data_IF_399311765034
#
_entry.id   IF_399311765034
#
_cell.length_a   1.000
_cell.length_b   1.000
_cell.length_c   1.000
_cell.angle_alpha   90.00
_cell.angle_beta   90.00
_cell.angle_gamma   90.00
#
_symmetry.space_group_name_H-M   'P 1'
#
loop_
_entity.id
_entity.type
_entity.pdbx_description
1 polymer ?
#
# COMPACT_ATOMS: atom_id res chain seq x y z
N UNK A 1 -50.12 -47.95 4.72
CA UNK A 1 -49.73 -46.84 4.78
C UNK A 1 -48.06 -46.35 4.90
N UNK A 2 -46.87 -46.41 3.91
CA UNK A 2 -45.75 -46.07 4.00
C UNK A 2 -45.84 -44.62 4.26
N UNK A 3 -45.38 -43.98 5.39
CA UNK A 3 -45.00 -42.29 4.68
C UNK A 3 -43.34 -42.27 4.43
N UNK A 4 -43.27 -41.92 3.54
CA UNK A 4 -41.71 -41.38 2.51
C UNK A 4 -41.18 -40.36 3.12
N UNK A 5 -40.65 -40.59 3.38
CA UNK A 5 -39.32 -39.59 4.05
C UNK A 5 -38.71 -39.11 2.81
N UNK A 6 -39.07 -38.29 1.83
CA UNK A 6 -38.03 -37.87 1.19
C UNK A 6 -37.01 -36.83 1.45
N UNK A 7 -35.96 -37.75 2.19
CA UNK A 7 -34.51 -37.19 1.88
C UNK A 7 -34.17 -35.88 0.88
N UNK A 8 -34.41 -34.81 0.71
CA UNK A 8 -34.39 -33.46 0.59
C UNK A 8 -32.76 -33.53 0.00
N UNK A 9 -31.94 -34.70 0.13
CA UNK A 9 -30.16 -34.19 -0.80
C UNK A 9 -30.72 -33.48 -1.92
N UNK A 10 -31.03 -32.23 -1.92
CA UNK A 10 -30.59 -31.70 -3.15
C UNK A 10 -29.04 -31.13 -3.46
N UNK A 11 -28.72 -31.67 -4.30
CA UNK A 11 -27.22 -31.67 -4.67
C UNK A 11 -26.54 -30.59 -5.08
N UNK A 12 -25.25 -30.73 -3.61
CA UNK A 12 -24.53 -29.21 -4.70
C UNK A 12 -24.40 -28.72 -5.90
N UNK A 13 -24.69 -28.12 -6.33
CA UNK A 13 -24.36 -27.66 -7.54
C UNK A 13 -23.41 -26.58 -7.22
N UNK A 14 -22.45 -26.68 -7.09
CA UNK A 14 -21.19 -25.91 -6.59
C UNK A 14 -21.34 -24.42 -7.77
N UNK A 15 -22.09 -23.68 -7.22
CA UNK A 15 -22.30 -22.28 -8.14
C UNK A 15 -21.39 -21.80 -7.54
N UNK A 16 -20.16 -20.87 -8.00
CA UNK A 16 -18.94 -20.21 -7.69
C UNK A 16 -19.39 -19.31 -6.47
N UNK A 17 -19.09 -19.32 -5.17
CA UNK A 17 -18.75 -17.88 -4.53
C UNK A 17 -18.03 -16.98 -4.93
N UNK A 18 -18.27 -15.85 -5.18
CA UNK A 18 -17.43 -14.78 -5.53
C UNK A 18 -17.25 -14.28 -3.91
N UNK A 19 -15.58 -13.58 -3.93
CA UNK A 19 -15.24 -12.73 -2.36
C UNK A 19 -14.80 -11.87 -3.14
N UNK A 20 -15.08 -10.65 -2.73
CA UNK A 20 -13.91 -9.40 -2.80
C UNK A 20 -13.88 -8.88 -1.59
N UNK A 21 -12.24 -8.98 -1.15
CA UNK A 21 -12.04 -8.73 0.31
C UNK A 21 -11.50 -7.17 -0.17
N UNK A 22 -12.36 -6.36 1.03
CA UNK A 22 -11.78 -4.37 1.45
C UNK A 22 -10.48 -4.73 2.85
N UNK A 23 -9.99 -3.79 2.52
CA UNK A 23 -9.44 -3.37 3.90
C UNK A 23 -10.56 -3.26 5.32
N UNK A 24 -10.36 -4.43 6.06
CA UNK A 24 -11.33 -4.45 7.33
C UNK A 24 -13.34 -5.12 6.93
N UNK A 25 -13.26 -5.56 5.97
CA UNK A 25 -14.40 -6.99 5.49
C UNK A 25 -14.30 -7.14 4.02
N UNK A 26 -15.35 -8.28 3.93
CA UNK A 26 -15.68 -8.55 2.71
C UNK A 26 -17.18 -8.78 2.17
N UNK A 27 -16.71 -8.43 1.17
CA UNK A 27 -18.24 -8.40 0.40
C UNK A 27 -18.29 -10.02 -0.30
N UNK A 28 -19.11 -10.60 0.27
CA UNK A 28 -19.64 -12.17 -0.41
C UNK A 28 -20.94 -12.19 -1.06
N UNK A 29 -20.78 -12.95 -1.86
CA UNK A 29 -21.95 -13.64 -3.24
C UNK A 29 -21.86 -15.10 -2.91
N UNK A 30 -23.48 -15.58 -2.77
CA UNK A 30 -23.66 -16.74 -2.93
C UNK A 30 -24.51 -17.01 -3.72
N UNK A 31 -23.87 -18.09 -4.66
CA UNK A 31 -25.40 -18.39 -5.57
C UNK A 31 -26.23 -19.17 -5.06
N UNK A 32 -28.16 -19.18 -4.99
CA UNK A 32 -28.38 -20.12 -4.39
C UNK A 32 -29.48 -20.35 -5.18
N UNK A 33 -30.36 -21.21 -5.11
CA UNK A 33 -31.76 -22.11 -6.05
C UNK A 33 -32.60 -21.37 -4.67
N UNK A 34 -33.80 -20.83 -5.42
CA UNK A 34 -34.40 -20.43 -4.35
C UNK A 34 -36.00 -20.86 -4.87
N UNK A 35 -36.91 -21.66 -3.37
CA UNK A 35 -38.31 -22.10 -3.75
C UNK A 35 -38.77 -20.91 -3.92
N UNK A 36 -40.30 -20.53 -4.29
CA UNK A 36 -41.03 -20.16 -4.67
C UNK A 36 -41.33 -19.54 -2.87
N UNK A 37 -41.36 -17.94 -3.34
CA UNK A 37 -41.80 -17.17 -2.28
C UNK A 37 -41.61 -17.37 -1.04
N UNK A 38 -40.46 -17.99 -0.27
CA UNK A 38 -40.33 -17.68 0.64
C UNK A 38 -39.16 -18.84 0.95
N UNK A 39 -38.02 -17.77 1.91
CA UNK A 39 -36.57 -18.86 2.03
C UNK A 39 -35.97 -18.53 3.46
N UNK A 40 -35.29 -19.31 4.26
CA UNK A 40 -34.73 -19.75 5.23
C UNK A 40 -33.33 -19.82 5.10
N UNK A 41 -32.74 -18.86 5.41
CA UNK A 41 -31.11 -18.25 5.50
C UNK A 41 -30.63 -18.88 6.82
N UNK A 42 -29.74 -20.06 7.21
CA UNK A 42 -29.20 -20.89 8.20
C UNK A 42 -28.06 -20.15 8.18
N UNK A 43 -27.78 -18.78 8.70
CA UNK A 43 -26.54 -18.00 8.71
C UNK A 43 -25.49 -18.42 10.04
N UNK A 44 -25.91 -18.84 10.93
CA UNK A 44 -25.54 -19.42 12.21
C UNK A 44 -24.50 -18.24 12.62
N UNK A 45 -23.30 -18.42 13.23
CA UNK A 45 -22.38 -17.52 13.35
C UNK A 45 -21.82 -16.05 12.51
N UNK A 46 -22.27 -17.06 11.48
CA UNK A 46 -21.77 -15.74 10.09
C UNK A 46 -22.33 -14.35 10.27
N UNK A 47 -24.01 -14.38 11.22
CA UNK A 47 -24.93 -13.58 11.09
C UNK A 47 -24.18 -12.56 11.96
N UNK A 48 -23.94 -12.43 13.40
CA UNK A 48 -23.26 -11.53 14.32
C UNK A 48 -22.18 -10.98 13.35
N UNK A 49 -21.25 -11.49 12.24
CA UNK A 49 -20.60 -10.68 11.20
C UNK A 49 -20.77 -10.15 10.25
N UNK A 50 -22.27 -10.12 10.03
CA UNK A 50 -22.84 -9.48 8.88
C UNK A 50 -22.63 -7.98 9.21
N UNK A 51 -22.20 -6.87 8.40
CA UNK A 51 -22.76 -5.66 8.54
C UNK A 51 -24.55 -5.54 8.55
N UNK A 52 -24.77 -4.49 9.29
CA UNK A 52 -26.48 -4.44 9.53
C UNK A 52 -26.71 -3.93 7.95
N UNK A 53 -27.83 -4.31 7.99
CA UNK A 53 -28.35 -4.30 5.92
C UNK A 53 -27.61 -4.53 5.38
N UNK A 54 -26.70 -5.15 5.29
CA UNK A 54 -25.69 -5.82 4.21
C UNK A 54 -26.05 -6.94 3.02
N UNK A 55 -27.17 -7.99 4.16
CA UNK A 55 -27.69 -8.57 3.26
C UNK A 55 -29.18 -8.84 2.33
N UNK A 56 -28.60 -9.14 1.21
CA UNK A 56 -29.39 -9.04 0.15
C UNK A 56 -29.83 -10.33 -0.06
N UNK A 57 -31.00 -10.54 -0.99
CA UNK A 57 -31.50 -11.48 -2.33
C UNK A 57 -31.14 -10.52 -3.65
N UNK A 58 -30.24 -10.99 -4.57
CA UNK A 58 -30.51 -10.36 -5.96
C UNK A 58 -30.74 -11.66 -6.57
N UNK A 59 -32.41 -11.13 -7.88
CA UNK A 59 -32.38 -12.27 -8.49
C UNK A 59 -33.85 -12.21 -8.10
N UNK A 60 -34.27 -12.39 -7.03
CA UNK A 60 -35.81 -11.60 -7.09
C UNK A 60 -36.62 -10.57 -6.16
N UNK A 61 -37.72 -10.20 -6.33
CA UNK A 61 -38.15 -9.00 -5.48
C UNK A 61 -38.51 -9.44 -3.96
N UNK A 62 -37.35 -8.95 -2.97
CA UNK A 62 -38.13 -9.00 -1.44
C UNK A 62 -38.88 -8.03 -1.07
N UNK A 63 -39.98 -8.76 -0.37
CA UNK A 63 -40.82 -7.92 -0.19
C UNK A 63 -41.01 -8.26 1.56
N UNK A 64 -40.19 -8.92 2.68
CA UNK A 64 -39.82 -9.08 3.58
C UNK A 64 -38.81 -9.84 3.99
N UNK A 65 -38.02 -9.47 5.28
CA UNK A 65 -36.91 -9.93 6.21
C UNK A 65 -37.12 -10.34 6.83
N UNK A 66 -37.04 -11.35 7.79
CA UNK A 66 -37.47 -11.42 9.76
C UNK A 66 -36.33 -12.06 10.11
N UNK A 67 -35.36 -11.95 11.27
CA UNK A 67 -34.44 -12.06 12.16
C UNK A 67 -34.34 -12.97 13.09
N UNK A 68 -34.25 -13.87 13.27
CA UNK A 68 -34.66 -15.21 14.06
C UNK A 68 -33.44 -15.82 14.86
N UNK A 69 -32.52 -15.15 15.51
CA UNK A 69 -31.89 -16.03 16.39
C UNK A 69 -30.30 -15.77 15.33
N UNK A 70 -29.93 -17.25 14.97
CA UNK A 70 -29.40 -17.19 13.67
C UNK A 70 -29.38 -17.70 12.20
N UNK A 71 -30.89 -17.47 12.19
CA UNK A 71 -31.71 -17.34 11.09
C UNK A 71 -32.34 -16.06 10.57
N UNK A 72 -32.25 -16.25 9.17
CA UNK A 72 -32.81 -15.12 8.67
C UNK A 72 -34.26 -15.46 7.51
N UNK A 73 -35.53 -15.28 7.83
CA UNK A 73 -36.73 -15.70 7.17
C UNK A 73 -36.44 -14.53 5.26
N UNK A 74 -36.38 -14.81 4.73
CA UNK A 74 -36.60 -14.17 3.35
C UNK A 74 -38.14 -14.35 2.84
N UNK A 75 -39.27 -13.64 2.52
CA UNK A 75 -39.96 -13.20 1.75
C UNK A 75 -40.09 -12.59 0.72
N UNK A 76 -40.27 -13.40 -0.97
CA UNK A 76 -40.07 -12.25 -1.88
C UNK A 76 -40.74 -13.48 -2.81
N UNK A 77 -40.98 -12.06 -4.32
CA UNK A 77 -41.65 -13.07 -5.23
C UNK A 77 -41.05 -13.46 -6.47
N UNK A 78 -40.80 -14.10 -7.16
CA UNK A 78 -40.16 -15.09 -8.03
C UNK A 78 -39.84 -16.48 -7.41
N UNK A 79 -39.09 -17.33 -8.36
CA UNK A 79 -38.58 -18.52 -7.77
C UNK A 79 -36.83 -18.66 -8.78
N UNK A 80 -36.31 -19.97 -8.74
CA UNK A 80 -35.06 -20.21 -9.06
C UNK A 80 -33.69 -19.67 -8.57
N UNK A 81 -32.29 -19.15 -9.84
CA UNK A 81 -31.29 -19.25 -9.67
C UNK A 81 -31.43 -17.88 -9.23
N UNK A 82 -30.86 -17.76 -7.44
CA UNK A 82 -30.26 -16.21 -7.35
C UNK A 82 -28.84 -15.73 -6.44
N UNK A 83 -28.85 -14.78 -5.98
CA UNK A 83 -27.54 -14.70 -5.27
C UNK A 83 -27.09 -13.85 -4.41
N UNK A 84 -27.32 -14.48 -3.17
CA UNK A 84 -27.55 -14.15 -1.64
C UNK A 84 -26.01 -13.03 -1.37
N UNK A 85 -26.54 -11.80 -1.58
CA UNK A 85 -25.09 -10.68 -1.13
C UNK A 85 -25.29 -10.27 0.21
N UNK A 86 -23.92 -10.18 0.95
CA UNK A 86 -23.04 -9.62 2.15
C UNK A 86 -22.33 -9.14 2.60
N UNK A 87 -21.85 -8.33 3.47
CA UNK A 87 -21.12 -7.60 3.61
C UNK A 87 -20.36 -8.25 4.94
N UNK A 88 -19.53 -9.11 5.58
CA UNK A 88 -18.65 -9.51 6.00
C UNK A 88 -17.46 -8.70 6.91
N UNK A 89 -17.88 -8.87 8.04
CA UNK A 89 -16.32 -8.54 8.81
C UNK A 89 -15.12 -9.06 9.26
N UNK A 90 -16.09 -10.46 9.34
CA UNK A 90 -15.07 -11.69 10.00
C UNK A 90 -13.97 -11.91 8.76
N UNK A 91 -13.74 -11.09 7.55
CA UNK A 91 -12.59 -11.75 6.58
C UNK A 91 -12.26 -10.36 6.11
N UNK A 92 -11.34 -10.15 6.22
CA UNK A 92 -10.09 -8.71 6.28
C UNK A 92 -9.17 -8.94 5.19
N UNK A 93 -8.81 -7.93 4.53
CA UNK A 93 -7.40 -8.33 3.44
C UNK A 93 -6.42 -6.91 3.47
N UNK A 94 -5.21 -7.27 3.43
CA UNK A 94 -4.07 -6.08 3.41
C UNK A 94 -2.97 -6.90 2.60
N UNK A 95 -2.18 -5.69 2.05
CA UNK A 95 -1.27 -6.72 1.01
C UNK A 95 0.01 -6.03 2.09
N UNK A 96 1.09 -6.66 1.32
CA UNK A 96 2.34 -6.42 1.75
C UNK A 96 3.37 -6.69 0.59
N UNK A 97 4.95 -5.93 0.36
CA UNK A 97 5.86 -6.60 -0.48
C UNK A 97 6.98 -7.10 0.21
N UNK A 98 7.33 -7.89 -0.80
CA UNK A 98 9.08 -8.32 -0.37
C UNK A 98 9.89 -7.87 -1.28
N UNK A 99 11.05 -7.31 -1.33
CA UNK A 99 12.28 -7.20 -1.75
C UNK A 99 13.16 -7.86 -1.93
N UNK A 100 13.79 -8.89 -2.47
CA UNK A 100 14.73 -9.97 -2.17
C UNK A 100 15.38 -10.03 -3.47
N UNK A 101 16.73 -9.38 -3.99
CA UNK A 101 17.63 -10.00 -4.76
C UNK A 101 17.20 -9.08 -5.82
N UNK A 102 16.74 -7.76 -5.97
CA UNK A 102 16.09 -7.29 -7.56
C UNK A 102 14.59 -8.68 -7.21
N UNK A 103 13.63 -9.41 -6.79
CA UNK A 103 12.60 -9.50 -7.08
C UNK A 103 11.84 -9.25 -5.90
N UNK A 104 10.61 -8.15 -6.81
CA UNK A 104 9.41 -7.45 -6.06
C UNK A 104 8.51 -8.83 -5.65
N UNK A 105 8.00 -9.22 -4.66
CA UNK A 105 7.02 -10.16 -4.28
C UNK A 105 5.56 -9.35 -3.70
N UNK A 106 4.54 -9.13 -4.49
CA UNK A 106 3.42 -8.51 -3.78
C UNK A 106 2.42 -9.78 -3.02
N UNK A 107 2.27 -9.48 -2.09
CA UNK A 107 1.81 -10.60 -0.69
C UNK A 107 0.12 -10.06 -0.51
N UNK A 108 -0.91 -11.24 -0.75
CA UNK A 108 -1.92 -10.85 0.06
C UNK A 108 -1.47 -11.65 1.79
N UNK A 109 -2.21 -10.62 2.73
CA UNK A 109 -2.29 -11.05 4.22
C UNK A 109 -4.27 -11.60 4.33
N UNK A 110 -4.92 -12.20 4.29
CA UNK A 110 -5.79 -12.53 4.47
C UNK A 110 -6.73 -12.92 6.27
N UNK A 111 -7.12 -12.03 6.69
CA UNK A 111 -7.26 -12.83 8.03
C UNK A 111 -9.02 -13.14 8.24
N UNK A 112 -9.30 -14.19 8.32
CA UNK A 112 -10.61 -15.07 8.36
C UNK A 112 -11.22 -15.45 9.98
N UNK A 113 -11.97 -15.18 10.49
CA UNK A 113 -12.92 -15.16 11.60
C UNK A 113 -13.86 -15.87 11.25
N UNK A 114 -14.19 -17.38 11.81
CA UNK A 114 -15.65 -18.27 12.11
C UNK A 114 -15.24 -19.40 11.54
N UNK A 115 -16.22 -19.41 10.61
CA UNK A 115 -15.74 -20.66 10.00
C UNK A 115 -15.02 -20.74 7.87
N UNK A 116 -14.67 -21.69 7.67
CA UNK A 116 -13.72 -21.71 6.31
C UNK A 116 -14.88 -21.10 5.49
N UNK A 117 -14.18 -20.85 4.23
CA UNK A 117 -14.95 -19.79 3.33
C UNK A 117 -14.27 -20.63 1.94
N UNK A 118 -15.35 -20.92 0.94
CA UNK A 118 -14.42 -21.66 -0.12
C UNK A 118 -14.53 -20.25 -1.52
N UNK A 119 -13.50 -19.59 -1.68
CA UNK A 119 -13.39 -18.31 -2.86
C UNK A 119 -13.21 -19.04 -4.12
N UNK A 120 -14.31 -19.14 -5.56
CA UNK A 120 -13.88 -19.58 -6.75
C UNK A 120 -13.39 -18.81 -7.15
N UNK A 121 -13.82 -17.04 -7.22
CA UNK A 121 -13.20 -15.72 -7.49
C UNK A 121 -13.21 -15.09 -6.11
N UNK A 122 -12.27 -14.59 -5.79
CA UNK A 122 -10.98 -13.79 -4.91
C UNK A 122 -10.66 -12.56 -5.37
N UNK A 123 -11.47 -11.78 -5.48
CA UNK A 123 -10.00 -10.52 -5.66
C UNK A 123 -10.36 -9.81 -4.09
N UNK A 124 -9.31 -9.26 -4.31
CA UNK A 124 -8.66 -8.54 -2.99
C UNK A 124 -8.15 -7.02 -3.69
N UNK A 125 -8.69 -5.88 -2.87
CA UNK A 125 -8.83 -4.40 -3.26
C UNK A 125 -8.17 -3.97 -1.97
N UNK A 126 -6.83 -3.13 -2.53
CA UNK A 126 -6.13 -2.43 -1.78
C UNK A 126 -6.01 -0.81 -1.98
N UNK A 127 -5.80 0.09 -1.00
CA UNK A 127 -5.62 1.44 -1.07
C UNK A 127 -7.01 1.98 -0.12
N UNK A 128 -7.08 3.27 -0.21
CA UNK A 128 -8.02 4.11 1.58
C UNK A 128 -9.63 3.71 0.80
N UNK A 129 -10.23 2.86 1.28
CA UNK A 129 -11.87 2.39 1.20
C UNK A 129 -12.79 2.96 2.14
N UNK A 130 -13.05 4.51 2.33
CA UNK A 130 -13.54 4.67 3.82
C UNK A 130 -15.18 3.63 4.25
N UNK A 131 -15.33 3.35 5.30
CA UNK A 131 -16.49 2.78 5.55
C UNK A 131 -17.06 4.28 6.57
N UNK A 132 -18.29 4.55 6.52
CA UNK A 132 -18.43 5.52 7.53
C UNK A 132 -18.64 5.92 8.40
N UNK A 133 -17.75 4.71 9.02
CA UNK A 133 -17.54 4.77 10.77
C UNK A 133 -16.33 4.31 11.16
N UNK A 134 -14.90 5.03 10.48
CA UNK A 134 -13.67 5.09 11.17
C UNK A 134 -13.37 5.95 11.25
N UNK A 135 -12.53 6.69 12.47
CA UNK A 135 -11.59 8.09 12.64
C UNK A 135 -10.21 7.97 11.38
N UNK A 136 -10.39 8.62 10.89
CA UNK A 136 -9.50 9.55 10.19
C UNK A 136 -7.88 8.78 10.31
N UNK A 137 -7.45 8.66 9.17
CA UNK A 137 -5.59 8.32 8.93
C UNK A 137 -5.71 9.36 7.70
N UNK A 138 -3.91 9.81 7.47
CA UNK A 138 -3.79 10.92 7.49
C UNK A 138 -3.63 11.76 5.97
N UNK A 139 -4.20 13.05 5.63
CA UNK A 139 -4.17 13.93 4.85
C UNK A 139 -3.15 13.36 3.75
N UNK A 140 -2.14 12.71 3.66
CA UNK A 140 -0.92 13.09 2.74
C UNK A 140 -1.07 11.84 1.87
N UNK A 141 -1.82 10.67 1.31
CA UNK A 141 -2.52 9.74 0.75
C UNK A 141 -2.78 10.81 -0.66
N UNK A 142 -3.67 11.55 -0.44
CA UNK A 142 -4.24 12.62 -1.38
C UNK A 142 -3.74 13.38 -2.41
N UNK A 143 -2.08 13.66 -2.23
CA UNK A 143 -1.86 14.75 -3.21
C UNK A 143 -1.15 13.91 -4.24
N UNK A 144 -0.91 12.77 -4.56
CA UNK A 144 -0.46 11.83 -5.73
C UNK A 144 -1.80 11.67 -6.52
N UNK A 145 -2.61 12.17 -6.21
CA UNK A 145 -3.88 11.38 -7.48
C UNK A 145 -4.04 12.73 -8.21
N UNK A 146 -3.58 14.25 -7.85
CA UNK A 146 -3.58 15.35 -8.22
C UNK A 146 -2.46 16.12 -9.68
N UNK A 147 -2.00 14.84 -9.81
CA UNK A 147 -1.18 14.90 -11.68
C UNK A 147 -1.29 13.32 -12.23
N UNK A 148 -2.12 13.95 -13.38
CA UNK A 148 -3.17 13.37 -14.15
C UNK A 148 -2.46 12.17 -14.78
N UNK A 149 -1.77 11.09 -14.26
CA UNK A 149 -1.46 9.61 -15.72
C UNK A 149 -2.91 8.80 -15.53
N UNK A 150 -2.87 7.83 -16.67
CA UNK A 150 -4.06 7.22 -17.71
C UNK A 150 -4.61 6.57 -15.99
N UNK A 151 -5.72 6.78 -16.02
CA UNK A 151 -6.75 5.68 -14.74
C UNK A 151 -6.56 4.42 -15.27
N UNK A 152 -5.78 3.61 -14.71
CA UNK A 152 -6.09 1.98 -14.61
C UNK A 152 -7.56 1.99 -14.40
N UNK A 153 -8.46 0.88 -14.75
CA UNK A 153 -10.19 0.55 -14.60
C UNK A 153 -10.54 0.48 -13.59
N UNK A 154 -10.09 1.14 -12.28
CA UNK A 154 -10.84 1.10 -10.87
C UNK A 154 -10.66 1.93 -10.39
N UNK A 155 -12.29 1.97 -9.84
CA UNK A 155 -13.32 3.32 -9.24
C UNK A 155 -12.47 3.45 -7.91
N UNK A 156 -12.05 4.74 -8.16
CA UNK A 156 -12.21 5.71 -6.97
C UNK A 156 -10.41 5.39 -6.01
N UNK A 157 -9.23 5.19 -6.66
CA UNK A 157 -8.21 5.10 -5.88
C UNK A 157 -7.64 3.55 -5.59
N UNK A 158 -8.63 2.95 -5.68
CA UNK A 158 -8.76 1.37 -4.90
C UNK A 158 -7.66 0.60 -5.98
N UNK A 159 -6.79 0.04 -5.93
CA UNK A 159 -5.92 -1.07 -6.54
C UNK A 159 -6.68 -2.25 -6.41
N UNK A 160 -6.93 -2.82 -7.73
CA UNK A 160 -7.86 -4.40 -7.72
C UNK A 160 -6.47 -5.08 -8.45
N UNK A 161 -6.31 -6.86 -7.43
CA UNK A 161 -5.57 -7.79 -7.56
C UNK A 161 -6.60 -8.87 -7.70
N UNK A 162 -6.67 -9.51 -8.75
CA UNK A 162 -7.54 -11.13 -8.75
C UNK A 162 -6.82 -12.02 -8.29
N UNK A 163 -6.85 -12.83 -7.11
CA UNK A 163 -6.09 -13.77 -6.21
C UNK A 163 -6.85 -15.10 -7.05
N UNK A 164 -5.46 -16.23 -6.64
CA UNK A 164 -5.86 -17.65 -6.93
C UNK A 164 -7.29 -18.45 -6.06
N UNK A 165 -8.07 -18.79 -6.80
CA UNK A 165 -9.10 -19.43 -6.17
C UNK A 165 -8.83 -20.80 -4.96
N UNK A 166 -9.45 -20.58 -3.88
CA UNK A 166 -9.10 -20.95 -2.79
C UNK A 166 -9.65 -20.91 -1.57
N UNK A 167 -9.92 -22.05 -0.88
CA UNK A 167 -10.18 -22.48 0.37
C UNK A 167 -9.87 -21.38 1.71
N UNK A 168 -10.30 -20.48 2.10
CA UNK A 168 -9.92 -19.98 3.40
C UNK A 168 -10.31 -20.63 4.44
N UNK A 169 -9.31 -20.65 5.60
CA UNK A 169 -9.24 -21.38 6.93
C UNK A 169 -9.13 -20.16 7.65
N UNK A 170 -10.19 -20.06 9.16
CA UNK A 170 -9.62 -19.25 9.75
C UNK A 170 -8.46 -19.20 10.76
N UNK A 171 -7.86 -18.22 10.67
CA UNK A 171 -6.70 -17.78 10.94
C UNK A 171 -5.78 -16.48 9.73
N UNK A 172 -4.88 -16.66 9.82
CA UNK A 172 -4.36 -15.84 8.95
C UNK A 172 -3.83 -16.45 7.61
N UNK A 173 -3.67 -16.35 6.52
CA UNK A 173 -3.14 -16.89 5.36
C UNK A 173 -2.20 -15.82 4.81
N UNK A 174 -1.50 -16.00 4.19
CA UNK A 174 -0.45 -14.99 3.79
C UNK A 174 -0.46 -16.09 2.51
N UNK A 175 -0.71 -15.20 1.30
CA UNK A 175 -0.29 -15.62 0.41
C UNK A 175 0.60 -14.14 -0.82
N UNK A 176 1.69 -15.05 -1.77
CA UNK A 176 2.17 -14.64 -2.71
C UNK A 176 1.55 -15.01 -4.22
N UNK A 177 1.19 -13.65 -4.89
CA UNK A 177 0.22 -13.57 -5.73
C UNK A 177 0.72 -12.81 -6.87
N UNK A 178 1.62 -11.60 -6.94
CA UNK A 178 2.54 -11.15 -7.97
C UNK A 178 3.87 -11.50 -8.04
N UNK A 179 4.87 -11.72 -8.89
CA UNK A 179 6.38 -11.42 -8.75
C UNK A 179 6.75 -10.56 -10.27
N UNK A 180 7.67 -9.87 -9.86
CA UNK A 180 8.38 -8.95 -10.96
C UNK A 180 9.68 -8.43 -10.77
N UNK A 181 10.60 -8.78 -11.92
CA UNK A 181 12.08 -8.65 -11.82
C UNK A 181 11.96 -6.99 -11.66
N UNK A 182 13.10 -6.09 -10.76
CA UNK A 182 13.27 -5.11 -10.61
C UNK A 182 14.86 -5.11 -10.30
N UNK A 183 15.03 -3.63 -10.80
CA UNK A 183 16.64 -3.51 -10.62
C UNK A 183 16.97 -2.15 -9.71
N UNK A 184 16.55 -2.19 -8.47
CA UNK A 184 16.46 -1.45 -7.44
C UNK A 184 17.88 -1.10 -7.20
N UNK A 185 17.89 0.80 -7.77
CA UNK A 185 18.70 1.70 -7.37
C UNK A 185 19.04 1.51 -6.13
N UNK A 186 20.13 1.74 -5.39
CA UNK A 186 20.20 1.85 -4.09
C UNK A 186 20.54 3.60 -3.62
N UNK A 187 19.82 3.70 -2.72
CA UNK A 187 19.75 5.54 -2.54
C UNK A 187 20.11 5.73 -1.56
N UNK A 188 20.68 7.38 -1.09
CA UNK A 188 21.42 7.35 0.15
C UNK A 188 20.59 9.01 -0.27
N UNK A 189 20.10 9.82 1.10
CA UNK A 189 19.42 10.90 1.15
C UNK A 189 19.59 11.86 2.40
N UNK A 190 20.05 13.17 1.88
CA UNK A 190 19.87 13.93 3.18
C UNK A 190 18.39 14.43 2.77
N UNK A 191 17.73 14.69 3.72
CA UNK A 191 16.76 16.04 3.25
C UNK A 191 16.27 16.94 4.42
N UNK A 192 16.17 18.15 4.55
CA UNK A 192 15.83 19.17 5.72
C UNK A 192 15.99 20.66 5.92
N UNK A 193 16.11 21.13 6.61
CA UNK A 193 16.21 22.34 6.46
C UNK A 193 17.87 22.65 7.04
N UNK A 194 18.89 23.68 6.59
CA UNK A 194 20.39 23.63 6.63
C UNK A 194 20.84 23.71 7.74
N UNK A 195 22.07 22.88 7.90
CA UNK A 195 22.78 23.27 9.38
C UNK A 195 23.74 22.90 9.07
N UNK A 196 24.62 23.58 10.49
CA UNK A 196 25.79 23.73 10.59
C UNK A 196 26.75 22.29 11.35
N UNK A 197 26.03 21.20 11.61
CA UNK A 197 26.65 20.47 12.36
C UNK A 197 27.86 19.78 10.97
N UNK A 198 28.75 19.38 11.88
CA UNK A 198 30.08 18.80 11.31
C UNK A 198 29.37 17.10 10.15
N UNK A 199 28.89 16.81 11.06
CA UNK A 199 28.22 15.19 10.68
C UNK A 199 26.78 15.74 10.14
N UNK A 200 26.29 14.94 8.73
CA UNK A 200 24.90 14.57 8.92
C UNK A 200 24.62 13.26 8.49
N UNK A 201 23.37 12.86 9.36
CA UNK A 201 23.23 11.52 8.83
C UNK A 201 22.25 11.18 7.64
N UNK A 202 22.79 10.27 6.93
CA UNK A 202 21.84 9.70 5.51
C UNK A 202 20.64 9.01 5.99
N UNK A 203 19.96 8.97 4.89
CA UNK A 203 18.62 7.59 5.63
C UNK A 203 18.87 6.68 3.80
N UNK A 204 19.07 5.54 3.47
CA UNK A 204 19.29 4.84 2.83
C UNK A 204 18.02 4.15 2.31
N UNK A 205 17.73 3.60 0.96
CA UNK A 205 16.70 3.96 0.33
C UNK A 205 17.09 2.66 -0.94
N UNK A 206 15.70 2.37 -1.63
CA UNK A 206 15.60 2.13 -3.02
C UNK A 206 14.57 2.79 -3.79
N UNK A 207 15.24 3.02 -5.28
CA UNK A 207 14.47 3.14 -5.97
C UNK A 207 13.90 2.29 -7.28
N UNK A 208 13.11 2.02 -8.04
CA UNK A 208 13.12 1.08 -8.82
C UNK A 208 11.86 1.15 -9.38
N UNK A 209 11.57 0.64 -11.00
CA UNK A 209 10.65 0.57 -11.82
C UNK A 209 9.31 -0.10 -11.26
N UNK A 210 8.51 0.49 -10.78
CA UNK A 210 6.92 -0.76 -10.93
C UNK A 210 6.74 -1.75 -11.81
N UNK A 211 6.59 -2.98 -11.48
CA UNK A 211 6.80 -3.96 -12.89
C UNK A 211 5.02 -4.48 -13.02
N UNK A 212 4.54 -3.73 -12.07
CA UNK A 212 2.55 -3.48 -12.01
C UNK A 212 2.68 -2.78 -11.37
N UNK A 213 1.03 -2.31 -11.20
CA UNK A 213 0.26 -1.21 -10.00
C UNK A 213 0.60 -1.57 -8.55
N UNK A 214 1.29 -0.70 -8.22
CA UNK A 214 1.43 -1.17 -6.70
C UNK A 214 1.11 -0.27 -6.47
N UNK A 215 -0.47 -1.06 -4.92
CA UNK A 215 -1.03 -0.19 -4.39
C UNK A 215 -0.13 -0.23 -2.65
N UNK A 216 -0.63 1.24 -1.97
CA UNK A 216 0.29 1.61 -0.78
C UNK A 216 0.33 0.34 0.68
N UNK A 217 1.32 0.34 0.88
CA UNK A 217 1.51 -0.77 1.80
C UNK A 217 3.03 -1.41 2.03
N UNK A 218 3.36 -1.77 3.03
CA UNK A 218 4.55 -2.03 3.83
C UNK A 218 5.22 -2.88 2.93
N UNK A 219 6.95 -2.70 2.67
CA UNK A 219 7.66 -2.90 1.68
C UNK A 219 9.01 -3.79 3.32
N UNK A 220 9.31 -4.77 2.59
CA UNK A 220 10.62 -5.54 3.06
C UNK A 220 11.06 -5.76 2.27
N UNK A 221 12.27 -4.94 3.10
CA UNK A 221 13.99 -5.44 1.75
C UNK A 221 14.86 -6.67 2.64
N UNK A 222 14.91 -7.31 1.51
CA UNK A 222 16.34 -8.36 1.83
C UNK A 222 17.19 -8.04 0.56
N UNK A 223 18.90 -8.34 1.31
CA UNK A 223 19.99 -8.26 0.20
C UNK A 223 20.50 -9.03 0.96
N UNK A 224 21.79 -10.19 0.23
CA UNK A 224 22.35 -10.98 0.66
C UNK A 224 22.19 -12.21 1.88
N UNK A 225 20.73 -12.43 1.72
CA UNK A 225 19.53 -12.99 2.58
C UNK A 225 19.31 -12.86 4.29
N UNK A 226 19.79 -11.31 4.52
CA UNK A 226 20.04 -10.41 5.45
C UNK A 226 18.64 -9.57 5.11
N UNK A 227 17.81 -9.15 6.25
CA UNK A 227 16.85 -8.18 6.52
C UNK A 227 17.47 -6.76 6.80
N UNK A 228 17.36 -5.98 5.57
CA UNK A 228 17.30 -4.91 5.53
C UNK A 228 16.67 -4.02 6.30
N UNK A 229 15.61 -3.84 6.48
CA UNK A 229 14.04 -2.90 7.10
C UNK A 229 13.29 -2.96 6.11
N UNK A 230 11.94 -2.39 7.05
CA UNK A 230 10.89 -2.44 6.64
C UNK A 230 10.68 -0.56 6.11
N UNK A 231 10.24 -0.58 4.70
CA UNK A 231 9.34 0.55 5.23
C UNK A 231 8.40 0.63 4.24
N UNK A 232 7.50 1.95 4.08
CA UNK A 232 5.93 2.29 3.26
C UNK A 232 6.38 2.67 2.21
N UNK A 233 6.14 1.67 1.24
CA UNK A 233 6.00 1.86 -0.44
C UNK A 233 4.87 2.93 -0.70
N UNK A 234 4.74 3.67 -1.23
CA UNK A 234 3.48 4.64 -2.05
C UNK A 234 3.16 3.85 -3.10
N UNK A 235 1.68 4.31 -3.34
CA UNK A 235 0.78 4.32 -4.94
C UNK A 235 1.91 4.09 -5.70
N UNK A 236 1.99 3.61 -6.61
CA UNK A 236 2.69 3.63 -7.60
C UNK A 236 2.19 2.97 -8.86
N UNK A 237 2.06 3.61 -10.08
CA UNK A 237 1.76 3.00 -11.83
C UNK A 237 2.54 2.46 -11.84
N UNK A 238 2.39 1.28 -12.86
CA UNK A 238 3.05 0.52 -13.52
C UNK A 238 3.93 1.43 -14.33
N UNK A 239 5.00 1.02 -14.35
CA UNK A 239 6.47 1.49 -15.32
C UNK A 239 7.17 2.85 -14.62
N UNK A 240 6.31 3.38 -13.37
CA UNK A 240 6.69 4.68 -12.60
C UNK A 240 8.02 4.54 -12.00
N UNK A 241 8.63 5.04 -11.40
CA UNK A 241 9.40 4.79 -10.47
C UNK A 241 9.05 5.09 -8.84
N UNK A 242 9.07 4.30 -8.03
CA UNK A 242 8.84 3.53 -6.64
C UNK A 242 10.24 3.88 -6.21
N UNK A 243 9.78 5.34 -5.06
CA UNK A 243 11.18 5.23 -3.70
C UNK A 243 10.80 4.46 -2.43
N UNK A 244 11.29 3.78 -1.61
CA UNK A 244 11.39 3.26 -0.15
C UNK A 244 12.16 3.66 0.47
N UNK A 245 12.52 4.59 1.67
CA UNK A 245 12.97 4.76 2.68
C UNK A 245 13.18 3.91 4.26
N UNK A 246 14.50 3.00 3.99
CA UNK A 246 14.19 1.85 5.11
C UNK A 246 14.77 2.72 6.31
N UNK A 247 14.98 4.00 6.67
CA UNK A 247 15.31 4.66 7.57
C UNK A 247 17.09 4.88 7.76
N UNK A 248 17.62 5.69 9.06
CA UNK A 248 19.24 5.99 8.50
C UNK A 248 19.90 4.42 8.30
N UNK A 249 20.70 5.23 7.29
CA UNK A 249 22.57 4.41 7.09
C UNK A 249 23.13 4.73 8.37
N UNK A 250 23.85 3.11 8.93
CA UNK A 250 24.69 3.86 9.54
C UNK A 250 26.51 3.94 9.33
N UNK A 251 26.50 3.50 7.78
CA UNK A 251 28.10 4.13 7.33
C UNK A 251 27.93 4.90 6.84
N UNK A 252 27.60 5.39 5.90
CA UNK A 252 27.74 6.35 5.53
C UNK A 252 27.18 8.07 5.81
N UNK A 253 27.90 8.91 5.99
CA UNK A 253 27.86 10.48 6.68
C UNK A 253 28.29 11.49 5.71
N UNK A 254 27.42 12.54 5.42
CA UNK A 254 27.67 13.87 4.42
C UNK A 254 29.12 14.53 5.61
N UNK A 255 30.54 15.26 5.49
CA UNK A 255 30.49 15.75 6.27
C UNK A 255 30.67 17.61 5.78
N UNK A 256 30.17 17.98 6.41
CA UNK A 256 29.83 19.82 6.25
C UNK A 256 31.49 20.47 7.32
N UNK A 257 32.02 21.29 6.25
CA UNK A 257 32.58 22.39 7.18
C UNK A 257 31.75 23.79 5.88
N UNK A 258 31.68 24.72 7.10
CA UNK A 258 31.11 26.31 6.80
C UNK A 258 32.75 26.89 7.40
N UNK A 259 32.72 28.17 6.22
CA UNK A 259 33.27 28.89 6.60
C UNK A 259 33.02 30.34 6.04
N UNK A 260 33.22 31.29 6.81
CA UNK A 260 32.57 32.75 6.34
C UNK A 260 33.30 33.08 5.32
N UNK A 261 33.21 34.31 4.19
CA UNK A 261 33.90 34.49 3.15
C UNK A 261 33.48 36.31 3.50
N UNK A 262 32.29 36.43 3.74
CA UNK A 262 32.10 38.38 4.12
C UNK A 262 30.93 38.34 4.93
N UNK A 263 31.09 39.88 5.96
CA UNK A 263 30.67 39.62 6.61
C UNK A 263 30.10 41.62 6.74
N UNK A 264 28.81 41.80 5.90
CA UNK A 264 28.31 42.96 6.30
C UNK A 264 27.37 43.45 7.63
N UNK A 265 26.78 44.80 7.55
CA UNK A 265 25.81 45.00 8.66
C UNK A 265 24.28 43.92 8.18
N UNK A 266 24.03 44.04 7.03
CA UNK A 266 22.89 43.35 6.46
C UNK A 266 22.85 41.74 6.14
N UNK A 267 24.06 41.28 5.65
CA UNK A 267 24.27 39.60 5.17
C UNK A 267 25.37 39.61 5.61
N UNK A 268 25.77 38.12 5.55
CA UNK A 268 26.78 36.89 5.81
C UNK A 268 26.53 36.17 4.76
N UNK A 269 28.04 36.33 3.95
CA UNK A 269 28.21 35.04 2.66
C UNK A 269 29.17 33.60 3.32
N UNK A 270 28.83 32.68 3.08
CA UNK A 270 29.66 31.77 3.66
C UNK A 270 29.82 30.44 2.09
N UNK A 271 31.17 29.86 2.54
CA UNK A 271 31.18 28.78 1.61
C UNK A 271 31.15 27.76 1.98
N UNK A 272 30.15 27.02 1.94
CA UNK A 272 30.03 25.51 2.71
C UNK A 272 30.40 24.17 1.74
N UNK A 273 31.42 23.61 2.51
CA UNK A 273 31.48 22.59 1.55
C UNK A 273 31.02 20.92 2.44
N UNK A 274 30.16 20.61 1.60
CA UNK A 274 29.40 19.53 1.71
C UNK A 274 30.45 18.05 1.34
N UNK A 275 31.21 16.51 1.88
CA UNK A 275 31.68 15.54 1.23
C UNK A 275 31.18 14.53 1.75
N UNK A 276 30.69 14.00 0.40
CA UNK A 276 30.36 12.29 0.64
C UNK A 276 31.49 11.49 0.35
N UNK A 277 32.25 10.04 1.51
CA UNK A 277 32.46 9.42 0.77
C UNK A 277 31.25 7.94 0.51
N UNK A 278 31.60 7.52 -0.56
CA UNK A 278 30.59 6.13 -0.69
C UNK A 278 31.03 4.56 0.02
N UNK A 279 30.76 4.60 1.16
CA UNK A 279 31.32 3.26 1.77
C UNK A 279 31.34 1.88 1.25
N UNK A 280 30.14 2.04 0.19
CA UNK A 280 29.95 0.81 -0.01
C UNK A 280 30.89 0.12 -1.23
N UNK A 281 30.85 -1.54 -1.58
CA UNK A 281 31.51 -1.67 -2.67
C UNK A 281 30.31 -1.70 -4.12
N UNK A 282 29.25 -1.04 -3.99
CA UNK A 282 28.69 -0.97 -5.16
C UNK A 282 28.23 0.68 -5.52
N UNK A 283 27.66 1.11 -6.72
CA UNK A 283 27.01 2.49 -6.89
C UNK A 283 26.20 2.98 -5.96
N UNK A 284 26.28 3.91 -5.42
CA UNK A 284 24.86 4.79 -4.71
C UNK A 284 24.55 5.96 -5.52
N UNK A 285 23.03 6.30 -5.36
CA UNK A 285 22.61 7.54 -5.83
C UNK A 285 22.12 8.31 -4.55
N UNK A 286 23.32 9.75 -4.46
CA UNK A 286 22.73 10.27 -3.75
C UNK A 286 21.77 11.32 -3.29
N UNK A 287 20.48 11.31 -2.84
CA UNK A 287 20.16 13.12 -3.43
C UNK A 287 20.26 13.72 -2.21
N UNK A 288 20.12 14.77 -2.41
CA UNK A 288 20.23 16.28 -1.21
C UNK A 288 18.94 17.23 -1.68
N UNK A 289 18.58 17.24 -0.58
CA UNK A 289 18.06 18.60 -0.47
C UNK A 289 17.76 19.63 0.88
N UNK A 290 17.85 20.58 0.80
CA UNK A 290 18.01 21.49 1.48
C UNK A 290 17.21 22.69 1.31
N UNK A 291 16.63 23.24 2.55
CA UNK A 291 15.79 24.40 2.54
C UNK A 291 16.77 25.57 3.79
N UNK A 292 16.85 26.77 3.00
CA UNK A 292 17.00 27.98 4.05
C UNK A 292 16.11 29.07 4.21
N UNK A 293 16.49 29.42 5.58
CA UNK A 293 15.57 30.62 5.66
C UNK A 293 15.78 31.62 5.15
N UNK A 294 14.27 32.34 4.67
CA UNK A 294 14.24 33.26 3.58
C UNK A 294 14.39 34.64 4.43
N UNK A 295 14.72 35.72 3.43
CA UNK A 295 15.20 35.96 2.62
C UNK A 295 16.59 35.30 2.45
N UNK A 296 17.47 34.79 0.99
CA UNK A 296 18.75 33.80 0.93
C UNK A 296 18.78 33.97 -0.61
N UNK A 297 20.77 33.85 -0.91
CA UNK A 297 20.87 33.69 -1.99
C UNK A 297 21.82 32.24 -1.82
N UNK A 298 21.65 31.78 -3.03
CA UNK A 298 22.84 30.58 -3.42
C UNK A 298 23.25 30.56 -4.80
N UNK A 299 24.94 30.44 -4.30
CA UNK A 299 25.62 29.83 -6.13
C UNK A 299 26.24 28.62 -6.30
N UNK A 300 24.87 27.83 -6.78
CA UNK A 300 25.18 26.21 -6.24
C UNK A 300 24.96 25.98 -7.74
N UNK A 301 26.05 25.98 -9.09
CA UNK A 301 25.99 25.67 -9.95
C UNK A 301 25.60 24.45 -10.26
N UNK A 302 26.11 22.93 -9.49
CA UNK A 302 25.45 21.83 -9.94
C UNK A 302 24.50 21.74 -9.53
N UNK A 303 23.95 22.18 -8.71
CA UNK A 303 22.25 22.11 -8.18
C UNK A 303 20.92 22.82 -9.03
N UNK A 304 20.03 21.81 -8.84
CA UNK A 304 18.64 22.31 -8.78
C UNK A 304 18.34 23.50 -8.04
N UNK A 305 18.10 24.94 -8.45
CA UNK A 305 17.69 25.99 -7.39
C UNK A 305 15.89 26.13 -7.21
N UNK A 306 15.71 26.21 -5.67
CA UNK A 306 14.17 26.29 -5.78
C UNK A 306 14.19 27.53 -4.84
N UNK A 307 12.95 27.95 -4.95
CA UNK A 307 12.55 29.26 -4.08
C UNK A 307 13.04 28.88 -2.82
N UNK A 308 12.77 27.95 -1.69
CA UNK A 308 12.99 27.24 -0.33
C UNK A 308 14.64 26.80 -0.33
N UNK A 309 15.39 26.81 -1.46
CA UNK A 309 16.56 26.01 -1.42
C UNK A 309 17.06 25.31 -2.83
N UNK A 310 17.51 24.06 -2.51
CA UNK A 310 18.04 23.31 -3.65
C UNK A 310 17.76 21.70 -3.31
N UNK A 311 18.08 21.30 -4.92
CA UNK A 311 18.11 19.68 -4.91
C UNK A 311 19.02 19.46 -5.79
N UNK A 312 19.50 18.08 -5.32
CA UNK A 312 20.71 17.43 -6.26
C UNK A 312 20.77 16.12 -6.07
N UNK A 313 21.15 15.77 -7.36
CA UNK A 313 21.20 14.08 -7.55
C UNK A 313 22.25 13.72 -8.09
N UNK A 314 23.36 12.80 -7.93
CA UNK A 314 24.56 12.32 -8.08
C UNK A 314 24.50 11.24 -8.22
N UNK A 315 25.19 10.17 -8.89
CA UNK A 315 25.95 8.84 -8.58
C UNK A 315 27.11 9.28 -8.32
N UNK A 316 27.39 8.33 -7.44
CA UNK A 316 29.00 7.65 -6.46
C UNK A 316 29.23 6.31 -7.03
N UNK A 317 30.35 6.11 -7.86
CA UNK A 317 30.71 5.01 -7.90
C UNK A 317 31.45 4.15 -6.61
N UNK A 318 31.68 2.79 -6.72
CA UNK A 318 31.81 2.10 -5.38
C UNK A 318 33.11 3.35 -4.70
N UNK A 319 33.07 3.61 -3.59
CA UNK A 319 34.39 4.10 -2.43
C UNK A 319 35.12 5.48 -2.91
N UNK A 320 33.81 5.86 -4.04
CA UNK A 320 34.27 7.13 -4.42
C UNK A 320 33.92 8.42 -3.48
N UNK A 321 35.04 9.59 -3.35
CA UNK A 321 34.69 10.64 -2.76
C UNK A 321 34.32 11.91 -3.39
N UNK A 322 33.46 12.67 -3.39
CA UNK A 322 32.87 13.64 -3.95
C UNK A 322 32.92 14.65 -2.66
N UNK A 323 33.52 15.60 -2.83
CA UNK A 323 33.29 17.00 -2.60
C UNK A 323 32.42 18.36 -3.24
N UNK A 324 31.48 18.90 -2.42
CA UNK A 324 29.92 19.69 -2.99
C UNK A 324 30.70 20.98 -2.68
N UNK A 325 30.97 21.83 -3.11
CA UNK A 325 31.38 23.21 -3.13
C UNK A 325 30.34 24.54 -3.51
N UNK A 326 29.92 25.14 -2.57
CA UNK A 326 28.60 26.42 -2.92
C UNK A 326 29.29 27.48 -2.05
N UNK A 327 28.28 28.36 -2.22
CA UNK A 327 27.76 30.20 -1.84
C UNK A 327 26.69 30.20 -0.66
N UNK A 328 26.43 30.49 0.38
CA UNK A 328 25.45 30.77 0.80
C UNK A 328 25.56 32.25 1.42
N UNK A 329 24.30 33.28 1.09
CA UNK A 329 24.52 34.34 1.33
C UNK A 329 22.95 34.18 2.10
N UNK A 330 23.36 34.66 4.02
CA UNK A 330 21.97 35.11 4.61
C UNK A 330 21.66 36.55 5.21
N UNK A 331 20.90 36.87 5.40
CA UNK A 331 20.75 38.02 6.28
C UNK A 331 21.39 37.95 7.75
N UNK A 332 21.23 38.59 8.10
CA UNK A 332 22.11 39.21 9.70
C UNK A 332 20.53 39.50 10.25
#
# INVERSE_FOLDING_TARGET
MKQLLALFSLGLLALAQEVVVYPGFAEVKEPVVLPPGAWVYLAGEKLSRMAPGSLRLLGVEEVERIYQGSAVLFRYQGEGPATLRYLYTGLTGEIFYTLEEGTLTLWARLRLEGEPLEAKRLTLLAGEAPLLEAPSAPKAALRAFAEGGPIPESPFGLFRYELPPRKLLPGTTEVPFLKGEVQPERLLRYQGPFRTEKLLPLERGYRFRAPFPLAPGNLEAVEGGLFLGQAFLPATPKGEAAEVWLGKDLEARLFRSVSLLSRTEKEATYRVETRLENPYPYPVTLLLSETFPEPFRLDFPTATLLPQGYRLELTLKPKEARTLTYRLTLPR
#
